data_IF_407073487992
#
_entry.id   IF_407073487992
#
_cell.length_a   1.000
_cell.length_b   1.000
_cell.length_c   1.000
_cell.angle_alpha   90.00
_cell.angle_beta   90.00
_cell.angle_gamma   90.00
#
_symmetry.space_group_name_H-M   'P 1'
#
loop_
_entity.id
_entity.type
_entity.pdbx_description
1 polymer ?
#
# COMPACT_ATOMS: atom_id res chain seq x y z
N UNK A 1 16.35 -8.77 11.64
CA UNK A 1 15.58 -9.32 11.12
C UNK A 1 14.53 -8.15 10.69
N UNK A 2 14.61 -7.06 11.46
CA UNK A 2 13.55 -5.92 11.06
C UNK A 2 14.17 -5.00 9.83
N UNK A 3 15.89 -4.69 9.77
CA UNK A 3 16.03 -3.96 8.55
C UNK A 3 15.75 -4.98 7.26
N UNK A 4 15.85 -5.79 7.16
CA UNK A 4 15.79 -6.91 6.33
C UNK A 4 14.11 -6.60 5.77
N UNK A 5 13.15 -6.93 6.32
CA UNK A 5 11.88 -6.55 6.46
C UNK A 5 11.93 -5.59 5.90
N UNK A 6 12.52 -4.54 5.77
CA UNK A 6 12.12 -3.01 5.96
C UNK A 6 12.59 -2.90 4.06
N UNK A 7 14.06 -3.69 4.50
CA UNK A 7 14.82 -3.19 2.73
C UNK A 7 13.92 -4.34 1.72
N UNK A 8 13.08 -4.98 2.21
CA UNK A 8 12.23 -6.12 1.19
C UNK A 8 11.11 -5.18 0.83
N UNK A 9 10.58 -4.45 1.85
CA UNK A 9 9.11 -3.78 1.85
C UNK A 9 9.70 -2.85 0.66
N UNK A 10 11.07 -1.93 0.97
CA UNK A 10 10.83 -0.79 0.14
C UNK A 10 11.08 -1.46 -1.34
N UNK A 11 11.82 -2.56 -1.56
CA UNK A 11 12.00 -3.33 -2.95
C UNK A 11 10.84 -3.37 -3.52
N UNK A 12 9.97 -4.17 -2.87
CA UNK A 12 8.38 -4.47 -3.37
C UNK A 12 7.85 -3.11 -3.67
N UNK A 13 7.33 -2.12 -3.23
CA UNK A 13 7.17 -0.83 -2.94
C UNK A 13 8.10 -0.36 -4.59
N UNK A 14 9.00 -0.14 -4.48
CA UNK A 14 9.69 0.00 -6.25
C UNK A 14 9.21 -0.28 -7.22
N UNK A 15 9.18 -1.67 -7.31
CA UNK A 15 9.10 -3.05 -7.66
C UNK A 15 7.66 -2.90 -8.79
N UNK A 16 6.47 -2.80 -7.57
CA UNK A 16 5.49 -2.13 -8.33
C UNK A 16 4.47 -1.53 -8.55
N UNK A 17 5.10 0.00 -7.99
CA UNK A 17 4.58 1.36 -8.47
C UNK A 17 4.03 1.86 -9.66
N UNK A 18 4.21 0.83 -10.54
CA UNK A 18 3.99 1.05 -12.47
C UNK A 18 2.94 0.98 -12.82
N UNK A 19 1.89 0.21 -11.58
CA UNK A 19 0.56 -0.02 -11.65
C UNK A 19 -0.17 1.23 -10.77
N UNK A 20 -1.46 1.55 -11.20
CA UNK A 20 -2.44 2.23 -10.47
C UNK A 20 -2.72 1.65 -9.16
N UNK A 21 -2.76 0.60 -8.85
CA UNK A 21 -3.41 -0.47 -7.53
C UNK A 21 -2.19 -0.01 -6.44
N UNK A 22 -0.99 0.69 -6.76
CA UNK A 22 0.42 0.66 -5.49
C UNK A 22 0.22 1.84 -5.09
N UNK A 23 0.39 2.20 -4.37
CA UNK A 23 0.92 4.01 -3.89
C UNK A 23 2.31 4.10 -4.23
N UNK A 24 2.45 5.39 -4.77
CA UNK A 24 4.10 5.88 -5.45
C UNK A 24 4.84 5.92 -4.16
N UNK A 25 6.26 5.14 -4.47
CA UNK A 25 7.15 5.20 -3.86
C UNK A 25 8.09 6.11 -3.67
N UNK A 26 8.50 7.33 -2.58
CA UNK A 26 9.27 8.66 -3.59
C UNK A 26 10.67 7.96 -2.19
N UNK A 27 10.90 7.03 -1.60
CA UNK A 27 11.98 6.69 -1.12
C UNK A 27 11.80 6.28 0.41
N UNK A 28 13.17 6.24 0.99
CA UNK A 28 13.20 5.52 2.15
C UNK A 28 14.38 6.32 2.82
N UNK A 29 14.65 6.59 3.94
CA UNK A 29 15.10 6.98 5.59
C UNK A 29 16.18 6.52 6.33
N UNK A 30 17.29 6.63 6.32
CA UNK A 30 17.17 6.11 8.30
C UNK A 30 17.69 7.07 9.48
N UNK A 31 16.98 7.24 10.22
CA UNK A 31 16.44 8.73 10.95
C UNK A 31 17.36 8.53 12.13
N UNK A 32 18.57 8.64 12.62
CA UNK A 32 19.45 8.79 13.81
C UNK A 32 18.28 9.22 15.06
N UNK A 33 19.02 9.12 16.51
CA UNK A 33 17.98 9.82 17.47
C UNK A 33 18.07 11.33 17.37
N UNK A 34 18.48 12.21 16.97
CA UNK A 34 18.62 13.73 16.89
C UNK A 34 17.53 13.93 15.65
N UNK A 35 17.48 13.01 14.77
CA UNK A 35 16.45 13.22 13.48
C UNK A 35 15.08 12.85 13.48
N UNK A 36 14.81 11.78 14.60
CA UNK A 36 13.66 11.00 14.90
C UNK A 36 12.29 12.01 14.85
N UNK A 37 11.22 12.22 13.97
CA UNK A 37 10.45 13.16 14.48
C UNK A 37 9.25 12.47 15.29
N UNK A 38 9.71 11.57 15.71
CA UNK A 38 8.30 10.48 16.50
C UNK A 38 9.14 10.26 17.60
N UNK A 39 9.88 9.65 17.52
CA UNK A 39 10.24 9.45 19.86
C UNK A 39 11.42 10.25 19.00
N UNK A 40 11.94 11.34 20.79
CA UNK A 40 13.39 11.78 20.98
C UNK A 40 14.41 10.52 21.37
N UNK A 41 15.84 9.98 20.64
CA UNK A 41 16.71 9.72 20.98
C UNK A 41 16.43 8.25 20.75
N UNK A 42 15.27 7.78 19.90
CA UNK A 42 15.05 6.62 19.44
C UNK A 42 15.31 6.81 17.97
N UNK A 43 15.88 5.06 17.24
CA UNK A 43 15.87 5.37 15.76
C UNK A 43 14.54 5.15 15.28
N UNK A 44 14.80 5.13 14.23
CA UNK A 44 13.82 5.07 13.09
C UNK A 44 14.14 4.87 11.38
N UNK A 45 13.19 3.81 10.78
CA UNK A 45 13.48 3.32 9.97
C UNK A 45 12.28 4.29 8.56
N UNK A 46 12.12 4.70 7.88
CA UNK A 46 10.81 5.83 7.10
C UNK A 46 10.65 5.35 5.57
N UNK A 47 9.71 4.87 5.37
CA UNK A 47 9.57 5.14 4.18
C UNK A 47 8.56 6.28 3.64
N UNK A 48 8.71 7.11 2.54
CA UNK A 48 7.81 7.89 2.25
C UNK A 48 7.15 7.61 1.02
N UNK A 49 6.19 7.09 0.64
CA UNK A 49 5.19 6.93 -0.21
C UNK A 49 3.74 7.94 -0.14
N UNK A 50 3.03 7.73 -1.29
CA UNK A 50 1.85 8.58 -1.57
C UNK A 50 0.96 8.33 -0.98
N UNK A 51 -0.21 9.06 -0.52
CA UNK A 51 -1.23 8.87 0.57
C UNK A 51 -2.35 7.93 -0.35
N UNK A 52 -2.72 7.20 -0.01
CA UNK A 52 -3.76 6.20 -0.28
C UNK A 52 -5.05 6.94 -0.71
N UNK A 53 -5.52 6.93 -1.95
CA UNK A 53 -7.30 7.32 -2.29
C UNK A 53 -8.04 6.70 -1.60
N UNK A 54 -9.36 6.94 -1.06
CA UNK A 54 -9.94 6.88 -0.64
C UNK A 54 -10.34 6.10 0.94
N UNK A 55 -11.42 5.29 0.59
CA UNK A 55 -11.42 4.57 2.27
C UNK A 55 -10.74 3.13 2.38
N UNK A 56 -10.12 2.51 3.55
CA UNK A 56 -10.49 1.26 4.11
C UNK A 56 -11.26 0.46 3.89
N UNK A 57 -11.45 -0.69 2.84
CA UNK A 57 -13.03 -1.67 2.71
C UNK A 57 -12.96 -1.81 3.84
N UNK A 58 -12.82 -1.74 5.24
CA UNK A 58 -12.75 -2.53 6.43
C UNK A 58 -13.81 -1.66 7.03
N UNK A 59 -13.29 -0.09 6.98
CA UNK A 59 -14.34 1.16 7.33
C UNK A 59 -15.64 1.24 6.40
N UNK A 60 -15.74 0.39 5.49
CA UNK A 60 -17.09 0.39 4.43
C UNK A 60 -18.04 -0.81 4.76
N UNK A 61 -18.77 -0.96 5.81
CA UNK A 61 -19.57 -1.94 5.92
C UNK A 61 -20.96 -2.30 5.20
N UNK A 62 -21.05 -1.41 4.12
CA UNK A 62 -22.22 -1.17 3.32
C UNK A 62 -21.98 -1.40 1.59
N UNK A 63 -20.77 -2.07 1.62
CA UNK A 63 -20.02 -2.30 -0.22
C UNK A 63 -21.37 -3.36 -0.55
N UNK A 64 -22.03 -2.32 -1.77
CA UNK A 64 -22.83 -3.18 -2.64
C UNK A 64 -22.07 -4.05 -4.03
N UNK A 65 -22.87 -4.86 -3.99
CA UNK A 65 -22.53 -6.06 -4.93
C UNK A 65 -21.54 -5.86 -5.69
N UNK A 66 -21.69 -4.20 -6.76
CA UNK A 66 -21.31 -4.54 -7.68
C UNK A 66 -19.53 -3.94 -7.21
N UNK A 67 -19.90 -3.24 -6.26
CA UNK A 67 -18.83 -2.73 -6.07
C UNK A 67 -17.70 -3.57 -5.26
N UNK A 68 -18.02 -4.56 -4.90
CA UNK A 68 -17.25 -5.59 -4.25
C UNK A 68 -17.00 -6.75 -5.10
N UNK A 69 -17.68 -6.50 -6.33
CA UNK A 69 -16.58 -7.29 -7.40
C UNK A 69 -15.80 -6.10 -8.11
N UNK A 70 -16.07 -5.20 -8.23
CA UNK A 70 -14.84 -4.45 -8.41
C UNK A 70 -13.55 -4.17 -7.72
N UNK A 71 -13.83 -3.97 -6.60
CA UNK A 71 -12.58 -4.34 -5.66
C UNK A 71 -12.03 -5.83 -6.04
N UNK A 72 -12.75 -6.59 -5.98
CA UNK A 72 -12.44 -7.88 -6.21
C UNK A 72 -11.33 -8.17 -7.23
N UNK A 73 -12.15 -7.56 -8.60
CA UNK A 73 -11.44 -8.14 -9.59
C UNK A 73 -9.81 -7.29 -9.35
N UNK A 74 -9.60 -5.89 -9.05
CA UNK A 74 -8.39 -4.58 -9.28
C UNK A 74 -7.85 -5.62 -7.81
N UNK A 75 -7.96 -6.14 -7.11
CA UNK A 75 -7.23 -6.65 -6.05
C UNK A 75 -6.38 -7.91 -6.72
N UNK A 76 -7.33 -8.79 -7.27
CA UNK A 76 -7.08 -10.24 -8.26
C UNK A 76 -5.58 -9.35 -8.91
N UNK A 77 -6.18 -8.59 -10.00
CA UNK A 77 -5.05 -7.77 -10.83
C UNK A 77 -3.88 -7.43 -10.16
N UNK A 78 -3.75 -6.62 -9.00
CA UNK A 78 -2.86 -6.17 -8.22
C UNK A 78 -1.66 -7.16 -7.82
N UNK A 79 -2.44 -8.44 -6.79
CA UNK A 79 -1.65 -9.74 -6.80
C UNK A 79 -1.45 -10.68 -7.70
N UNK A 80 -1.92 -10.67 -8.92
CA UNK A 80 -1.25 -11.13 -10.23
C UNK A 80 0.03 -10.43 -10.85
N UNK A 81 0.01 -9.18 -10.57
CA UNK A 81 0.91 -8.15 -11.23
C UNK A 81 2.44 -8.37 -9.55
N UNK A 82 2.03 -8.26 -8.54
CA UNK A 82 3.13 -8.65 -7.30
C UNK A 82 4.06 -10.10 -7.68
N UNK A 83 3.37 -10.61 -8.22
CA UNK A 83 3.32 -12.22 -8.18
C UNK A 83 4.58 -12.06 -9.60
N UNK A 84 3.96 -11.57 -10.59
CA UNK A 84 5.14 -11.70 -11.54
C UNK A 84 6.45 -10.74 -11.33
N UNK A 85 6.16 -9.62 -10.44
CA UNK A 85 7.73 -9.12 -9.81
C UNK A 85 8.38 -9.73 -8.78
N UNK A 86 8.15 -10.94 -8.06
CA UNK A 86 8.37 -12.13 -7.34
C UNK A 86 8.13 -11.39 -5.63
N UNK A 87 7.06 -10.64 -5.45
CA UNK A 87 6.87 -9.99 -4.22
C UNK A 87 5.76 -10.78 -4.11
N UNK A 88 5.21 -10.93 -2.63
CA UNK A 88 4.24 -11.48 -2.15
C UNK A 88 3.31 -10.61 -1.22
N UNK A 89 1.79 -10.28 -1.02
CA UNK A 89 1.30 -9.79 -0.20
C UNK A 89 1.05 -10.72 1.42
N UNK A 90 1.29 -10.80 2.12
CA UNK A 90 1.09 -11.76 3.45
C UNK A 90 0.15 -11.49 4.45
N UNK A 91 -0.43 -10.04 3.94
CA UNK A 91 -1.16 -9.71 5.27
C UNK A 91 -2.79 -9.73 4.51
N UNK A 92 -3.60 -10.99 5.52
CA UNK A 92 -4.78 -10.94 5.21
C UNK A 92 -5.49 -9.93 5.74
N UNK A 93 -5.32 -8.98 6.15
CA UNK A 93 -6.34 -7.90 6.69
C UNK A 93 -6.70 -6.91 5.59
N UNK A 94 -7.96 -7.02 5.08
CA UNK A 94 -8.09 -5.80 4.33
C UNK A 94 -8.37 -4.36 4.62
N UNK A 95 -7.62 -4.24 5.61
CA UNK A 95 -7.08 -2.80 6.39
C UNK A 95 -6.13 -1.96 5.39
N UNK A 96 -5.55 -2.73 4.53
CA UNK A 96 -4.70 -1.98 3.58
C UNK A 96 -5.14 -1.99 2.09
N UNK A 97 -6.43 -2.29 2.11
CA UNK A 97 -6.90 -2.22 0.48
C UNK A 97 -8.11 -0.92 1.07
N UNK A 98 -7.76 0.14 -0.05
CA UNK A 98 -8.09 1.29 -0.21
C UNK A 98 -8.85 1.32 -1.67
N UNK A 99 -10.38 2.15 -1.52
CA UNK A 99 -11.41 2.30 -2.54
C UNK A 99 -12.18 3.52 -2.18
N UNK A 100 -12.09 4.06 -3.25
CA UNK A 100 -12.65 5.49 -3.92
C UNK A 100 -13.33 5.15 -4.97
N UNK A 101 -14.92 5.33 -4.24
CA UNK A 101 -16.08 4.84 -5.62
C UNK A 101 -16.22 6.28 -6.57
N UNK A 102 -15.88 7.44 -6.03
CA UNK A 102 -15.41 8.57 -7.49
C UNK A 102 -14.50 8.32 -8.14
N UNK A 103 -13.45 7.96 -8.15
CA UNK A 103 -12.33 7.34 -9.26
C UNK A 103 -13.30 6.60 -9.78
N UNK A 104 -13.95 5.82 -9.99
CA UNK A 104 -14.60 4.86 -10.90
C UNK A 104 -16.08 5.42 -12.00
N UNK A 105 -16.42 6.34 -11.14
CA UNK A 105 -17.44 6.94 -11.68
C UNK A 105 -17.15 7.94 -12.68
N UNK A 106 -15.74 8.48 -13.03
CA UNK A 106 -15.06 9.34 -13.74
C UNK A 106 -14.71 9.08 -14.80
N UNK A 107 -14.69 7.01 -15.05
CA UNK A 107 -13.91 6.67 -16.23
C UNK A 107 -15.30 6.44 -17.08
N UNK A 108 -16.49 6.81 -17.03
CA UNK A 108 -17.60 6.62 -18.11
C UNK A 108 -17.69 8.29 -19.07
#
# INVERSE_FOLDING_TARGET
MARRCFEYECEALHECQEILYFPTYYGRAELPGDENPVKAGGHVWMIAMSVAGGTSVVGMPTLEYLESQIIRDQVVDALEHMRLKGCMFFMQETEQIFYDPATVLASE
#
